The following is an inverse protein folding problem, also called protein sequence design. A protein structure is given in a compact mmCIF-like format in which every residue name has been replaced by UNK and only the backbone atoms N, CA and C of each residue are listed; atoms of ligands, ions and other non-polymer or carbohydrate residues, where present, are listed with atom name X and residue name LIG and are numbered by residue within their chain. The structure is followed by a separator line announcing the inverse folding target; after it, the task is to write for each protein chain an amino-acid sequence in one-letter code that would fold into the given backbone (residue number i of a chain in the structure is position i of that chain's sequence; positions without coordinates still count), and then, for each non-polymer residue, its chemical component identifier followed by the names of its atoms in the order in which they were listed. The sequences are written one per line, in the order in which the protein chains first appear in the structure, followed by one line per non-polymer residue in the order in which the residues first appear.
data_IF_536765931581
#
_entry.id   IF_536765931581
#
_cell.length_a   1.000
_cell.length_b   1.000
_cell.length_c   1.000
_cell.angle_alpha   90.00
_cell.angle_beta   90.00
_cell.angle_gamma   90.00
#
_symmetry.space_group_name_H-M   'P 1'
#
loop_
_entity.id
_entity.type
_entity.pdbx_description
1 polymer ?
#
# COMPACT_ATOMS: atom_id res chain seq x y z
N UNK A 1 -12.25 -17.58 -25.37
CA UNK A 1 -12.39 -18.83 -24.78
C UNK A 1 -11.74 -20.14 -24.69
N UNK A 2 -11.59 -20.13 -22.70
CA UNK A 2 -10.47 -21.00 -22.31
C UNK A 2 -11.17 -22.65 -22.23
N UNK A 3 -10.72 -23.62 -22.98
CA UNK A 3 -11.27 -24.81 -22.47
C UNK A 3 -10.12 -25.84 -21.65
N UNK A 4 -10.58 -25.80 -20.41
CA UNK A 4 -9.97 -26.99 -19.41
C UNK A 4 -10.57 -28.30 -19.89
N UNK A 5 -9.54 -29.38 -20.11
CA UNK A 5 -9.85 -30.59 -20.35
C UNK A 5 -9.47 -31.51 -18.78
N UNK A 6 -10.42 -31.62 -18.28
CA UNK A 6 -10.02 -32.23 -16.68
C UNK A 6 -10.17 -34.01 -17.46
N UNK A 7 -9.03 -34.92 -17.40
CA UNK A 7 -9.65 -35.86 -17.91
C UNK A 7 -9.30 -37.22 -15.98
N UNK A 8 -10.58 -37.19 -16.12
CA UNK A 8 -11.13 -38.38 -14.66
C UNK A 8 -10.70 -39.60 -15.37
N UNK A 9 -10.10 -40.52 -14.58
CA UNK A 9 -9.37 -41.52 -15.09
C UNK A 9 -10.35 -42.85 -14.88
N UNK A 10 -11.71 -42.71 -15.78
CA UNK A 10 -12.71 -43.25 -15.93
C UNK A 10 -12.86 -43.69 -16.75
N UNK A 11 -12.62 -45.17 -17.06
CA UNK A 11 -12.92 -46.78 -18.21
C UNK A 11 -14.06 -46.13 -18.87
N UNK A 12 -14.21 -45.49 -20.15
CA UNK A 12 -14.94 -45.32 -21.14
C UNK A 12 -15.06 -43.74 -21.49
N UNK A 13 -14.69 -43.59 -22.63
CA UNK A 13 -13.91 -42.00 -23.33
C UNK A 13 -15.32 -41.64 -23.74
N UNK A 14 -15.58 -40.50 -22.84
CA UNK A 14 -16.20 -39.91 -23.14
C UNK A 14 -15.86 -38.65 -22.55
N UNK A 15 -15.17 -37.56 -22.98
CA UNK A 15 -15.03 -36.49 -22.45
C UNK A 15 -15.97 -35.38 -22.02
N UNK A 16 -16.37 -35.28 -20.96
CA UNK A 16 -17.08 -34.22 -20.80
C UNK A 16 -16.38 -33.01 -20.39
N UNK A 17 -17.24 -32.22 -21.76
CA UNK A 17 -16.14 -30.52 -21.69
C UNK A 17 -17.40 -29.89 -20.69
N UNK A 18 -17.04 -29.35 -19.68
CA UNK A 18 -17.36 -28.52 -18.50
C UNK A 18 -17.52 -27.06 -19.16
N UNK A 19 -18.93 -26.59 -19.33
CA UNK A 19 -18.43 -25.35 -19.46
C UNK A 19 -18.48 -24.03 -18.22
N UNK A 20 -17.39 -23.89 -18.10
CA UNK A 20 -17.51 -22.84 -17.06
C UNK A 20 -18.87 -22.14 -16.61
N UNK A 21 -19.18 -21.72 -15.49
CA UNK A 21 -20.14 -20.52 -15.52
C UNK A 21 -19.31 -18.78 -15.76
N UNK A 22 -19.56 -17.85 -15.79
CA UNK A 22 -19.08 -16.90 -16.00
C UNK A 22 -18.34 -16.11 -14.67
N UNK A 23 -19.28 -16.33 -13.23
CA UNK A 23 -18.76 -16.72 -12.40
C UNK A 23 -17.44 -17.40 -11.51
N UNK A 24 -17.55 -18.88 -12.03
CA UNK A 24 -16.22 -19.93 -12.11
C UNK A 24 -15.07 -19.59 -12.90
N UNK A 25 -14.95 -18.68 -13.96
CA UNK A 25 -13.97 -17.91 -14.40
C UNK A 25 -13.72 -17.10 -13.96
N UNK A 26 -14.04 -16.18 -12.93
CA UNK A 26 -13.78 -14.90 -12.39
C UNK A 26 -13.19 -15.51 -11.30
N UNK A 27 -13.69 -16.04 -10.52
CA UNK A 27 -13.09 -16.82 -9.68
C UNK A 27 -11.17 -17.88 -9.99
N UNK A 28 -11.79 -18.40 -10.98
CA UNK A 28 -10.14 -18.83 -11.34
C UNK A 28 -9.60 -17.81 -11.79
N UNK A 29 -9.53 -16.61 -12.79
CA UNK A 29 -8.74 -15.86 -13.08
C UNK A 29 -8.36 -14.83 -11.67
N UNK A 30 -9.15 -14.87 -10.76
CA UNK A 30 -9.01 -14.34 -9.33
C UNK A 30 -7.80 -15.56 -9.09
N UNK A 31 -7.91 -16.72 -8.42
CA UNK A 31 -7.33 -17.52 -7.94
C UNK A 31 -6.32 -17.66 -8.64
N UNK A 32 -5.73 -17.77 -10.08
CA UNK A 32 -4.36 -17.70 -10.71
C UNK A 32 -3.91 -16.60 -10.40
N UNK A 33 -4.26 -15.00 -10.68
CA UNK A 33 -3.81 -14.17 -10.10
C UNK A 33 -3.20 -13.90 -8.34
N UNK A 34 -3.67 -14.39 -7.13
CA UNK A 34 -3.26 -14.43 -6.16
C UNK A 34 -2.05 -15.89 -5.97
N UNK A 35 -2.40 -17.01 -6.61
CA UNK A 35 -1.55 -17.74 -7.33
C UNK A 35 -0.09 -17.72 -7.96
N UNK A 36 -0.20 -16.65 -9.08
CA UNK A 36 1.26 -16.31 -9.46
C UNK A 36 1.58 -15.05 -8.21
N UNK A 37 0.84 -14.26 -8.14
CA UNK A 37 0.86 -13.22 -7.10
C UNK A 37 2.34 -14.44 -5.48
N UNK A 38 2.11 -15.32 -5.26
CA UNK A 38 2.32 -16.14 -4.50
C UNK A 38 3.84 -16.92 -4.95
N UNK A 39 3.80 -17.31 -6.33
CA UNK A 39 4.68 -18.02 -6.74
C UNK A 39 6.01 -16.77 -6.90
N UNK A 40 5.47 -15.82 -7.07
CA UNK A 40 6.49 -14.86 -7.20
C UNK A 40 7.38 -14.66 -6.36
N UNK A 41 6.48 -14.43 -5.31
CA UNK A 41 7.19 -13.57 -4.02
C UNK A 41 8.09 -15.05 -3.54
N UNK A 42 8.37 -16.42 -3.62
CA UNK A 42 8.39 -17.40 -3.07
C UNK A 42 10.20 -17.67 -4.21
N UNK A 43 10.40 -16.95 -5.39
CA UNK A 43 11.44 -16.98 -6.28
C UNK A 43 12.25 -16.43 -5.61
N UNK A 44 12.01 -14.77 -5.24
CA UNK A 44 13.13 -14.13 -4.85
C UNK A 44 13.76 -13.84 -3.63
N UNK A 45 14.00 -15.10 -2.61
CA UNK A 45 14.47 -15.13 -1.76
C UNK A 45 14.83 -13.86 -0.27
N UNK A 46 13.96 -13.08 -0.50
CA UNK A 46 13.77 -11.96 0.19
C UNK A 46 13.03 -12.48 1.05
N UNK A 47 13.83 -12.48 2.72
CA UNK A 47 13.18 -13.10 4.00
C UNK A 47 12.49 -12.32 5.10
N UNK A 48 12.83 -11.06 4.97
CA UNK A 48 12.50 -10.21 5.83
C UNK A 48 11.21 -9.54 5.42
N UNK A 49 11.10 -8.77 4.23
CA UNK A 49 9.94 -7.60 3.40
C UNK A 49 9.00 -8.04 2.38
N UNK A 50 8.90 -9.83 1.70
CA UNK A 50 8.18 -9.72 1.16
C UNK A 50 7.23 -10.38 1.57
N UNK A 51 5.78 -9.91 2.19
CA UNK A 51 4.96 -10.33 2.47
C UNK A 51 3.84 -9.40 1.63
N UNK A 52 3.30 -9.83 0.70
CA UNK A 52 2.35 -8.54 -0.28
C UNK A 52 1.50 -8.58 0.56
N UNK A 53 0.66 -7.04 0.41
CA UNK A 53 -0.30 -6.37 1.04
C UNK A 53 -1.60 -7.24 0.89
N UNK A 54 -1.23 -8.29 1.51
CA UNK A 54 -2.25 -9.54 1.80
C UNK A 54 -3.02 -8.85 3.18
N UNK A 55 -3.97 -8.12 2.89
CA UNK A 55 -4.84 -8.28 4.52
C UNK A 55 -5.78 -8.79 4.85
N UNK A 56 -5.75 -9.55 5.43
CA UNK A 56 -6.41 -10.73 6.28
C UNK A 56 -8.07 -10.29 5.63
N UNK A 57 -8.32 -9.36 4.78
CA UNK A 57 -9.72 -8.98 4.83
C UNK A 57 -10.36 -10.45 3.68
N UNK A 58 -11.70 -10.99 4.04
CA UNK A 58 -11.91 -11.70 2.86
C UNK A 58 -12.87 -10.65 2.35
N UNK A 59 -12.73 -10.53 1.09
CA UNK A 59 -13.39 -9.71 -0.19
C UNK A 59 -14.90 -10.72 -0.42
N UNK A 60 -15.86 -9.75 -0.44
CA UNK A 60 -17.46 -10.48 -0.99
C UNK A 60 -17.49 -9.68 -2.13
N UNK A 61 -18.42 -10.26 -3.20
CA UNK A 61 -19.11 -9.69 -4.12
C UNK A 61 -20.32 -9.46 -3.97
N UNK A 62 -20.89 -8.59 -5.53
CA UNK A 62 -22.49 -8.67 -5.40
C UNK A 62 -22.57 -9.89 -6.39
N UNK A 63 -23.98 -10.61 -5.98
CA UNK A 63 -23.89 -11.48 -7.29
C UNK A 63 -24.80 -11.31 -8.37
N UNK A 64 -25.20 -10.15 -8.22
CA UNK A 64 -25.84 -10.13 -9.60
C UNK A 64 -25.02 -9.24 -10.88
N UNK A 65 -23.89 -8.11 -9.82
CA UNK A 65 -23.09 -7.59 -10.98
C UNK A 65 -21.96 -8.01 -11.26
N UNK A 66 -21.56 -9.01 -10.27
CA UNK A 66 -20.30 -9.48 -10.07
C UNK A 66 -18.93 -8.58 -9.52
N UNK A 67 -19.47 -7.20 -9.23
CA UNK A 67 -18.60 -6.29 -8.40
C UNK A 67 -18.22 -6.62 -6.90
N UNK A 68 -16.90 -6.08 -6.57
CA UNK A 68 -16.61 -6.68 -5.54
C UNK A 68 -16.59 -5.42 -4.69
N UNK A 69 -17.28 -6.00 -2.81
CA UNK A 69 -18.14 -4.68 -2.36
C UNK A 69 -17.06 -4.70 -1.55
N UNK A 70 -17.17 -3.08 -0.89
CA UNK A 70 -16.38 -2.51 -0.04
C UNK A 70 -16.82 -3.40 1.22
N UNK A 71 -15.48 -4.06 2.00
CA UNK A 71 -15.85 -4.30 3.20
C UNK A 71 -16.00 -4.41 5.01
N UNK A 72 -16.13 -2.50 4.81
CA UNK A 72 -16.74 -1.84 5.51
C UNK A 72 -18.10 -1.31 5.15
N UNK A 73 -18.67 -1.76 4.32
CA UNK A 73 -20.06 -1.26 3.68
C UNK A 73 -20.09 -0.11 2.84
N UNK A 74 -21.29 0.30 2.64
CA UNK A 74 -21.72 1.06 1.51
C UNK A 74 -21.32 2.69 1.73
N UNK A 75 -20.70 3.15 1.17
CA UNK A 75 -20.27 4.82 0.79
C UNK A 75 -21.68 5.69 0.30
N UNK A 76 -22.34 4.88 -0.46
CA UNK A 76 -23.37 5.49 -0.99
C UNK A 76 -22.64 5.81 -2.35
N UNK A 77 -21.68 5.80 -3.33
CA UNK A 77 -21.27 6.10 -3.98
C UNK A 77 -20.91 4.42 -4.95
N UNK A 78 -22.00 4.29 -6.37
CA UNK A 78 -21.27 2.66 -7.00
C UNK A 78 -19.89 2.91 -7.66
N UNK A 79 -19.68 1.87 -8.41
CA UNK A 79 -18.54 1.98 -9.97
C UNK A 79 -17.04 2.14 -8.92
N UNK A 80 -16.20 2.72 -9.62
CA UNK A 80 -14.59 2.65 -9.01
C UNK A 80 -14.58 4.14 -8.67
N UNK A 81 -15.62 4.93 -8.48
CA UNK A 81 -14.78 6.59 -8.75
C UNK A 81 -13.83 7.08 -9.56
N UNK A 82 -13.09 7.79 -8.74
CA UNK A 82 -11.66 8.08 -9.16
C UNK A 82 -10.60 7.49 -8.69
N UNK A 83 -11.07 5.92 -8.43
CA UNK A 83 -9.91 4.84 -8.23
C UNK A 83 -10.01 4.12 -9.55
N UNK A 84 -8.30 3.60 -9.48
CA UNK A 84 -8.14 3.02 -10.91
C UNK A 84 -8.54 1.52 -11.08
N UNK A 85 -8.71 0.55 -10.16
CA UNK A 85 -9.19 -0.52 -10.18
C UNK A 85 -10.67 -1.15 -9.13
N UNK A 86 -11.07 -1.98 -9.44
CA UNK A 86 -12.47 -2.68 -8.68
C UNK A 86 -11.77 -3.35 -7.88
N UNK A 87 -12.38 -3.24 -6.31
CA UNK A 87 -11.92 -3.61 -4.86
C UNK A 87 -10.55 -2.89 -4.69
N UNK A 88 -9.83 -3.80 -3.75
CA UNK A 88 -8.38 -2.85 -3.03
C UNK A 88 -7.67 -2.07 -4.02
N UNK A 89 -7.89 -1.59 -3.92
CA UNK A 89 -6.41 0.12 -4.57
C UNK A 89 -5.21 0.06 -3.48
N UNK A 90 -4.49 -0.39 -3.71
CA UNK A 90 -2.56 -0.45 -2.56
C UNK A 90 -2.19 1.05 -3.04
N UNK A 91 -1.41 1.32 -1.97
CA UNK A 91 -0.81 2.38 -1.56
C UNK A 91 0.39 1.58 -0.50
N UNK A 92 0.99 2.40 -0.39
CA UNK A 92 2.23 2.36 0.64
C UNK A 92 2.72 4.16 1.41
N UNK A 93 2.85 3.78 2.66
CA UNK A 93 3.34 5.21 3.06
C UNK A 93 4.63 5.35 3.86
N UNK A 94 5.52 5.51 3.63
CA UNK A 94 7.04 5.50 4.10
C UNK A 94 6.32 7.01 5.22
N UNK A 95 6.70 6.59 6.35
CA UNK A 95 7.26 7.43 7.62
C UNK A 95 8.48 7.05 8.20
N UNK A 96 9.09 8.14 7.44
CA UNK A 96 10.34 9.06 8.19
C UNK A 96 10.33 9.66 9.12
N UNK A 97 11.34 8.53 10.59
CA UNK A 97 11.33 9.58 11.60
C UNK A 97 12.38 10.02 12.20
N UNK A 98 12.66 11.03 12.82
CA UNK A 98 13.83 10.94 13.77
C UNK A 98 13.25 11.58 15.24
N UNK A 99 14.44 11.75 15.98
CA UNK A 99 14.51 12.25 17.35
C UNK A 99 15.20 13.95 17.02
N UNK A 100 15.03 14.64 17.45
CA UNK A 100 15.20 16.43 16.67
C UNK A 100 16.59 16.80 18.03
N UNK A 101 17.08 17.51 17.83
CA UNK A 101 18.15 17.94 19.09
C UNK A 101 17.14 18.20 20.35
N UNK A 102 16.15 18.38 20.68
CA UNK A 102 15.60 18.98 21.74
C UNK A 102 14.82 17.63 22.81
N UNK A 103 14.97 16.41 21.86
CA UNK A 103 14.51 14.84 21.98
C UNK A 103 13.21 15.01 21.45
N UNK A 104 12.44 15.92 20.81
CA UNK A 104 11.27 15.38 19.87
C UNK A 104 11.31 14.41 19.50
N UNK A 105 10.56 13.62 19.01
CA UNK A 105 10.02 13.08 17.65
C UNK A 105 9.49 13.80 16.99
N UNK A 106 9.85 13.36 15.81
CA UNK A 106 9.78 14.69 14.46
C UNK A 106 9.56 13.33 12.89
N UNK A 107 8.49 13.81 12.19
CA UNK A 107 8.66 12.64 11.21
C UNK A 107 8.31 14.00 9.28
N UNK A 108 8.74 13.17 8.12
CA UNK A 108 8.54 14.29 7.08
C UNK A 108 7.45 14.26 6.78
N UNK A 109 6.79 15.11 6.30
CA UNK A 109 5.41 15.78 6.09
C UNK A 109 5.99 16.36 4.61
N UNK A 110 4.68 16.13 3.36
CA UNK A 110 5.06 16.51 2.47
C UNK A 110 3.76 17.82 2.54
N UNK A 111 4.08 18.86 1.63
CA UNK A 111 2.32 19.44 1.36
C UNK A 111 1.74 19.06 -0.08
N UNK A 112 0.50 19.00 -0.26
CA UNK A 112 -0.65 18.41 -1.36
C UNK A 112 -0.36 19.34 -2.45
N UNK A 113 0.00 19.13 -3.13
CA UNK A 113 -0.48 20.21 -4.42
C UNK A 113 -2.12 20.55 -4.56
N UNK A 114 -3.01 19.14 -4.54
CA UNK A 114 -4.15 18.96 -5.20
C UNK A 114 -5.25 20.33 -3.77
N UNK A 115 -4.89 19.93 -2.51
CA UNK A 115 -5.66 20.58 -1.60
C UNK A 115 -4.90 21.57 -0.40
N UNK A 116 -3.68 21.47 -0.80
CA UNK A 116 -2.97 21.88 0.11
C UNK A 116 -2.74 21.28 2.02
N UNK A 117 -3.79 20.18 2.36
CA UNK A 117 -3.10 19.62 3.52
C UNK A 117 -1.43 18.91 3.31
N UNK A 118 -0.98 18.58 4.70
CA UNK A 118 -0.11 17.89 4.70
C UNK A 118 -0.27 16.34 4.71
N UNK A 119 0.84 15.04 4.58
CA UNK A 119 0.33 14.38 4.24
C UNK A 119 2.05 13.34 4.77
N UNK A 120 1.81 12.38 4.93
CA UNK A 120 2.58 11.33 4.57
C UNK A 120 3.35 10.96 3.22
N UNK A 121 4.08 11.11 2.85
CA UNK A 121 4.61 10.54 1.34
C UNK A 121 4.17 9.13 1.01
N UNK A 122 3.69 8.95 0.26
CA UNK A 122 3.19 7.76 -0.12
C UNK A 122 2.25 8.04 -1.56
N UNK A 123 2.09 6.63 -1.97
CA UNK A 123 1.33 6.65 -2.78
C UNK A 123 1.07 5.22 -3.54
N UNK A 124 0.85 5.00 -5.01
CA UNK A 124 -0.09 3.80 -5.39
C UNK A 124 1.49 2.63 -5.98
N UNK A 125 1.05 1.83 -5.22
CA UNK A 125 1.76 0.58 -5.20
C UNK A 125 1.72 0.12 -7.52
N UNK A 126 2.63 0.22 -7.94
CA UNK A 126 2.26 0.06 -9.34
C UNK A 126 2.07 -1.82 -9.59
N UNK A 127 1.95 -2.33 -10.68
CA UNK A 127 1.78 -3.81 -11.13
C UNK A 127 2.86 -4.36 -11.01
N UNK A 128 3.38 -5.14 -10.00
CA UNK A 128 4.27 -5.76 -9.98
C UNK A 128 5.71 -5.39 -9.29
N UNK A 129 5.41 -4.01 -8.66
CA UNK A 129 6.08 -3.50 -7.58
C UNK A 129 6.34 -4.06 -6.40
N UNK A 130 7.26 -4.10 -5.76
CA UNK A 130 7.20 -5.15 -3.94
C UNK A 130 6.68 -3.33 -2.83
N UNK A 131 6.33 -3.62 -2.11
CA UNK A 131 5.82 -2.48 -0.94
C UNK A 131 7.26 -1.83 -0.92
N UNK A 132 8.28 -2.43 -0.11
CA UNK A 132 8.86 -1.90 -0.08
C UNK A 132 10.27 -1.29 -1.04
N UNK A 133 10.03 -1.50 -2.79
CA UNK A 133 10.31 -0.53 -3.64
C UNK A 133 9.29 0.77 -3.70
N UNK A 134 8.06 0.76 -3.80
CA UNK A 134 7.47 1.59 -3.52
C UNK A 134 7.85 2.59 -2.33
N UNK A 135 7.51 1.96 -1.27
CA UNK A 135 8.47 2.97 0.56
C UNK A 135 9.73 3.56 -0.58
N UNK A 136 10.38 3.33 -0.90
CA UNK A 136 11.78 3.94 -1.28
C UNK A 136 11.50 4.84 -2.70
N UNK A 137 10.47 4.52 -3.53
CA UNK A 137 10.03 5.19 -4.76
C UNK A 137 9.46 6.53 -4.11
N UNK A 138 8.59 6.33 -3.66
CA UNK A 138 7.98 7.47 -3.45
C UNK A 138 8.11 8.45 -1.89
N UNK A 139 8.85 7.99 -1.23
CA UNK A 139 10.03 8.95 -0.53
C UNK A 139 10.83 9.52 -0.97
N UNK A 140 11.53 8.71 -2.11
CA UNK A 140 12.64 9.37 -2.94
C UNK A 140 12.08 10.49 -3.80
N UNK A 141 10.59 10.50 -4.75
CA UNK A 141 10.14 11.14 -5.33
C UNK A 141 9.55 12.70 -4.73
N UNK A 142 8.65 12.25 -3.44
CA UNK A 142 8.11 13.15 -2.71
C UNK A 142 9.08 14.24 -1.69
N UNK A 143 10.45 13.38 -1.28
CA UNK A 143 10.65 14.02 -0.02
C UNK A 143 12.75 14.54 -0.48
N UNK A 144 12.79 14.01 -1.82
CA UNK A 144 14.32 13.49 -2.14
C UNK A 144 14.87 14.60 -3.62
N UNK A 145 13.86 14.71 -4.45
CA UNK A 145 13.97 15.70 -5.57
C UNK A 145 14.38 13.83 -6.54
N UNK A 146 13.84 12.92 -6.58
CA UNK A 146 14.57 11.91 -6.95
C UNK A 146 15.64 10.98 -6.77
N UNK A 147 16.28 11.78 -6.02
CA UNK A 147 17.73 11.54 -5.20
C UNK A 147 17.86 10.07 -4.62
N UNK A 148 17.70 8.74 -5.52
CA UNK A 148 17.60 7.35 -4.92
C UNK A 148 18.75 6.79 -4.09
N UNK A 149 20.29 7.43 -4.27
CA UNK A 149 21.46 6.90 -4.41
C UNK A 149 22.10 7.44 -3.23
N UNK A 150 22.00 7.23 -2.09
CA UNK A 150 22.80 6.70 -0.81
C UNK A 150 23.33 5.86 -0.67
N UNK A 151 24.30 5.04 -0.46
CA UNK A 151 24.27 3.88 0.35
C UNK A 151 24.24 3.93 1.35
N UNK A 152 24.02 5.11 2.70
CA UNK A 152 24.12 5.50 3.80
C UNK A 152 22.57 5.37 3.80
N UNK A 153 21.64 5.43 2.74
CA UNK A 153 20.27 5.56 3.45
C UNK A 153 20.07 3.74 3.15
N UNK A 154 20.49 2.90 2.55
CA UNK A 154 20.26 1.63 2.83
C UNK A 154 20.14 1.01 4.31
N UNK A 155 20.78 1.30 5.11
CA UNK A 155 20.93 1.26 6.72
C UNK A 155 19.16 1.59 7.05
N UNK A 156 18.61 2.67 7.10
CA UNK A 156 17.67 3.49 6.92
C UNK A 156 16.65 2.24 6.85
N UNK A 157 16.49 1.96 5.41
CA UNK A 157 15.46 1.18 5.08
C UNK A 157 15.56 -0.43 4.97
N UNK A 158 16.82 -0.78 5.32
CA UNK A 158 16.57 -2.09 6.07
C UNK A 158 16.13 -2.40 7.95
N UNK A 159 16.11 -0.94 8.24
CA UNK A 159 15.22 -1.49 9.85
C UNK A 159 13.89 -0.80 9.58
N UNK A 160 13.02 -1.12 8.23
CA UNK A 160 11.87 -0.47 8.72
C UNK A 160 10.51 -1.31 9.48
N UNK A 161 10.05 -0.79 10.53
CA UNK A 161 9.17 -1.15 11.31
C UNK A 161 7.32 -1.35 10.39
N UNK A 162 6.91 -2.13 10.49
CA UNK A 162 5.54 -2.62 10.15
C UNK A 162 4.61 -1.49 11.24
N UNK A 163 3.72 -0.59 10.55
CA UNK A 163 2.75 -0.33 11.91
C UNK A 163 1.29 -0.24 11.46
N UNK A 164 0.99 -0.09 10.26
CA UNK A 164 0.02 -0.60 9.78
C UNK A 164 0.12 -1.58 8.37
N UNK A 165 -1.42 -2.43 8.56
CA UNK A 165 -1.34 -3.14 7.09
C UNK A 165 -3.25 -3.29 6.87
N UNK A 166 -3.64 -2.21 6.01
CA UNK A 166 -5.38 -2.68 5.97
C UNK A 166 -5.88 -1.20 5.42
N UNK A 167 -7.28 -1.58 5.45
CA UNK A 167 -8.25 -0.79 4.71
C UNK A 167 -7.97 0.80 5.34
N UNK A 168 -8.38 2.00 4.77
CA UNK A 168 -8.34 2.77 4.82
C UNK A 168 -9.20 4.14 4.47
N UNK A 169 -9.74 5.30 5.62
CA UNK A 169 -10.97 5.61 5.49
C UNK A 169 -10.21 6.87 4.52
N UNK A 170 -10.90 7.03 3.06
CA UNK A 170 -10.04 7.65 1.78
C UNK A 170 -11.57 8.06 1.31
N UNK A 171 -11.57 9.35 0.78
CA UNK A 171 -12.08 10.39 0.36
C UNK A 171 -13.12 9.74 -1.26
N UNK A 172 -11.90 9.25 -1.34
CA UNK A 172 -12.03 8.41 -2.99
C UNK A 172 -12.96 7.26 -2.67
N UNK A 173 -12.93 6.34 -1.75
CA UNK A 173 -13.69 5.16 -1.42
C UNK A 173 -15.20 5.05 -2.05
N UNK A 174 -15.23 3.81 -2.87
CA UNK A 174 -16.85 3.61 -2.97
C UNK A 174 -17.38 2.36 -2.70
N UNK A 175 -18.60 1.75 -2.82
CA UNK A 175 -19.31 0.64 -2.34
C UNK A 175 -17.95 -0.70 -3.02
N UNK A 176 -17.32 -0.42 -4.42
CA UNK A 176 -16.71 -1.12 -5.48
C UNK A 176 -15.59 -1.13 -5.38
N UNK A 177 -14.70 0.08 -4.55
CA UNK A 177 -13.57 0.42 -4.35
C UNK A 177 -12.77 1.12 -3.92
N UNK A 178 -11.97 0.94 -3.29
CA UNK A 178 -11.39 1.19 -1.87
C UNK A 178 -9.88 1.07 -1.84
N UNK A 179 -8.98 1.93 -1.29
CA UNK A 179 -7.76 2.10 -0.45
C UNK A 179 -7.44 1.05 0.68
N UNK A 180 -6.28 0.27 0.42
CA UNK A 180 -5.93 -0.25 1.21
C UNK A 180 -4.56 0.15 0.78
N UNK A 181 -3.82 0.33 2.41
CA UNK A 181 -2.39 0.55 2.25
C UNK A 181 -1.27 0.02 3.43
N UNK A 182 -0.13 -0.34 3.31
CA UNK A 182 0.83 -0.32 4.16
C UNK A 182 1.79 0.54 4.62
N UNK A 183 1.87 1.13 6.17
CA UNK A 183 2.44 1.66 6.52
C UNK A 183 4.10 0.97 7.30
N UNK A 184 5.17 1.60 7.07
CA UNK A 184 6.14 1.75 7.53
C UNK A 184 6.96 2.81 8.22
N UNK A 185 7.43 3.15 9.73
CA UNK A 185 8.25 3.78 9.85
C UNK A 185 9.72 3.44 10.15
N UNK A 186 10.71 4.79 9.21
CA UNK A 186 11.55 4.29 9.00
C UNK A 186 12.55 5.03 10.41
N UNK A 187 13.32 4.72 11.34
CA UNK A 187 13.18 5.50 12.27
C UNK A 187 15.13 5.99 12.01
N UNK A 188 15.40 6.86 11.78
CA UNK A 188 17.04 7.49 11.91
C UNK A 188 17.32 7.89 13.23
N UNK A 189 17.92 6.72 13.82
CA UNK A 189 18.08 7.45 15.13
C UNK A 189 19.80 7.52 14.78
N UNK A 190 20.56 7.56 14.18
CA UNK A 190 21.92 7.68 13.75
C UNK A 190 21.84 8.96 12.99
N UNK A 191 21.20 9.82 12.30
CA UNK A 191 21.15 11.00 12.16
C UNK A 191 21.74 11.06 10.14
N UNK A 192 21.12 9.81 9.78
CA UNK A 192 22.31 9.89 8.36
C UNK A 192 21.15 10.87 7.26
N UNK A 193 19.79 11.21 7.94
CA UNK A 193 19.19 12.34 6.75
C UNK A 193 19.93 14.06 7.54
N UNK A 194 20.92 14.08 8.36
CA UNK A 194 21.17 15.41 8.67
C UNK A 194 21.91 16.33 7.65
N UNK A 195 22.39 15.50 6.69
CA UNK A 195 23.03 16.25 5.60
C UNK A 195 22.44 15.95 4.38
N UNK A 196 21.58 14.87 4.67
CA UNK A 196 20.69 15.12 3.35
C UNK A 196 19.79 16.02 3.00
N UNK A 197 19.89 16.80 1.94
CA UNK A 197 18.86 17.77 1.50
C UNK A 197 17.35 17.48 0.99
N UNK A 198 16.42 17.10 2.24
CA UNK A 198 15.12 17.02 1.96
C UNK A 198 14.17 18.14 0.78
N UNK A 199 13.85 17.93 -0.27
CA UNK A 199 13.30 18.55 -1.11
C UNK A 199 11.91 18.11 -1.40
N UNK A 200 11.02 18.83 -1.69
CA UNK A 200 9.66 18.81 -2.09
C UNK A 200 9.93 18.38 -3.08
N UNK A 201 9.02 16.98 -3.96
CA UNK A 201 9.36 16.68 -5.57
C UNK A 201 8.22 17.51 -6.22
N UNK A 202 8.32 17.24 -7.65
CA UNK A 202 7.08 17.52 -8.57
C UNK A 202 5.76 17.89 -7.58
N UNK A 203 5.54 16.74 -7.11
CA UNK A 203 3.83 16.21 -6.54
C UNK A 203 3.89 17.13 -5.21
N UNK A 204 4.84 17.85 -4.49
CA UNK A 204 4.46 18.12 -3.03
C UNK A 204 4.80 20.06 -3.50
N UNK A 205 4.15 20.62 -2.89
CA UNK A 205 4.57 22.38 -2.41
C UNK A 205 5.85 22.69 -1.46
N UNK A 206 5.20 21.79 -0.54
CA UNK A 206 6.39 22.52 0.40
C UNK A 206 6.66 20.75 1.12
N UNK A 207 7.78 20.70 1.86
CA UNK A 207 8.40 19.98 2.59
C UNK A 207 8.87 20.48 3.99
N UNK A 208 8.42 19.73 5.05
CA UNK A 208 8.98 20.34 6.60
C UNK A 208 8.89 18.82 7.25
N UNK A 209 9.98 18.57 8.73
CA UNK A 209 9.84 18.37 9.58
C UNK A 209 8.33 18.21 10.56
N UNK A 210 7.50 17.62 10.70
CA UNK A 210 6.70 18.16 11.91
C UNK A 210 6.44 17.16 13.14
N UNK A 211 6.94 17.76 14.55
CA UNK A 211 6.82 17.01 15.68
C UNK A 211 5.36 16.34 15.73
N UNK A 212 5.47 15.31 16.28
CA UNK A 212 4.70 14.21 16.40
C UNK A 212 3.62 14.29 17.16
N UNK A 213 3.40 15.31 18.36
CA UNK A 213 2.76 16.05 18.89
C UNK A 213 1.99 17.18 19.11
N UNK A 214 2.44 17.66 17.55
CA UNK A 214 2.14 19.13 16.67
C UNK A 214 0.66 18.70 16.75
N UNK A 215 -0.69 19.49 16.83
CA UNK A 215 -2.02 19.92 16.55
C UNK A 215 -2.10 20.01 14.68
N UNK A 216 -0.99 19.78 13.94
CA UNK A 216 -1.01 19.86 12.48
C UNK A 216 -2.16 18.84 12.17
N UNK A 217 -3.46 19.43 11.37
CA UNK A 217 -3.99 18.52 10.52
C UNK A 217 -3.48 17.30 8.92
N UNK A 218 -3.97 16.32 9.63
CA UNK A 218 -3.23 15.56 8.16
C UNK A 218 -4.13 14.88 7.17
N UNK A 219 -3.89 14.62 5.75
CA UNK A 219 -4.76 14.62 5.21
C UNK A 219 -5.23 13.13 5.18
N UNK A 220 -6.50 12.56 5.52
CA UNK A 220 -7.04 11.40 5.26
C UNK A 220 -6.93 10.65 7.10
N UNK A 221 -6.33 9.54 6.54
CA UNK A 221 -5.99 8.50 7.64
C UNK A 221 -4.51 8.65 8.23
N UNK A 222 -3.38 9.43 7.78
CA UNK A 222 -2.45 10.09 8.36
C UNK A 222 -1.83 10.52 9.57
N UNK A 223 -2.90 11.00 10.10
CA UNK A 223 -3.31 11.46 11.69
C UNK A 223 -3.36 10.28 12.44
N UNK A 224 -4.25 8.76 11.87
CA UNK A 224 -4.13 7.30 12.58
C UNK A 224 -3.10 7.33 12.66
N UNK A 225 -2.09 7.14 11.72
CA UNK A 225 -0.76 6.63 11.32
C UNK A 225 0.46 7.02 11.95
N UNK A 226 0.33 8.74 12.71
CA UNK A 226 1.31 9.02 13.18
C UNK A 226 0.92 8.67 15.00
N UNK A 227 -0.22 8.83 15.22
CA UNK A 227 -0.85 7.98 16.09
C UNK A 227 -0.19 6.37 16.76
N UNK A 228 -0.16 5.84 15.87
CA UNK A 228 0.84 4.72 15.68
C UNK A 228 2.14 4.79 15.86
N UNK A 229 2.51 5.97 15.43
CA UNK A 229 4.10 6.06 15.77
C UNK A 229 4.33 6.24 17.14
N UNK A 230 3.96 7.47 17.57
CA UNK A 230 3.97 7.59 18.79
C UNK A 230 3.78 6.43 20.05
N UNK A 231 2.69 5.46 19.78
CA UNK A 231 2.26 4.44 20.30
C UNK A 231 3.66 3.49 20.47
N UNK A 232 4.45 3.55 18.87
CA UNK A 232 5.95 2.61 18.69
C UNK A 232 7.17 2.82 19.43
N UNK A 233 7.03 4.64 19.92
CA UNK A 233 8.01 4.77 19.92
C UNK A 233 7.88 5.03 21.91
N UNK A 234 6.71 4.88 22.58
CA UNK A 234 6.41 4.76 24.17
C UNK A 234 6.93 3.74 24.90
N UNK A 235 7.95 2.81 24.35
CA UNK A 235 7.77 1.53 24.87
C UNK A 235 9.55 1.26 25.23
#
# INVERSE_FOLDING_TARGET
MCLIILSNGAKNGQDTILRLTPIQKLMELFGQTQKSMRKRSNRLGMRSMGKSIECHIQYSFDPVTLRPLNPIGRTGLSGRGLLGRWGPNHAADPIVSRTNDNGDLEFVAVQRHDNGEWAIPGGMVDAGEHVSQTLRREFAEEAMHGIVDSENLDELWNNGKELYRGYVDDPRNTDNAWMETVVFNFHDSKGLLKNVALQAGDDAKALRWIAVNSNEPLYASHSHFIDLLKESHSH
#
